data_IF_195554996189
#
_entry.id   IF_195554996189
#
_cell.length_a   1.000
_cell.length_b   1.000
_cell.length_c   1.000
_cell.angle_alpha   90.00
_cell.angle_beta   90.00
_cell.angle_gamma   90.00
#
_symmetry.space_group_name_H-M   'P 1'
#
loop_
_entity.id
_entity.type
_entity.pdbx_description
1 polymer ?
#
# COMPACT_ATOMS: atom_id res chain seq x y z
N UNK A 1 -5.66 -22.20 26.29
CA UNK A 1 -6.28 -21.87 24.98
C UNK A 1 -4.88 -20.69 24.44
N UNK A 2 -4.43 -21.28 23.20
CA UNK A 2 -3.48 -20.02 22.88
C UNK A 2 -4.03 -19.24 22.00
N UNK A 3 -3.63 -17.56 21.68
CA UNK A 3 -4.15 -17.34 20.39
C UNK A 3 -3.31 -17.38 19.46
N UNK A 4 -4.09 -16.90 18.49
CA UNK A 4 -3.60 -17.20 17.10
C UNK A 4 -4.06 -16.02 15.94
N UNK A 5 -3.68 -15.77 15.14
CA UNK A 5 -4.06 -14.92 13.86
C UNK A 5 -3.87 -15.50 12.99
N UNK A 6 -5.24 -15.66 11.82
CA UNK A 6 -5.24 -16.09 11.26
C UNK A 6 -5.13 -15.41 9.74
N UNK A 7 -4.61 -15.31 9.08
CA UNK A 7 -4.16 -14.42 8.18
C UNK A 7 -4.87 -15.13 6.52
N UNK A 8 -5.69 -14.39 5.97
CA UNK A 8 -6.67 -15.33 4.60
C UNK A 8 -5.55 -14.42 3.67
N UNK A 9 -5.76 -15.13 2.20
CA UNK A 9 -5.16 -14.11 1.20
C UNK A 9 -6.71 -14.73 0.40
N UNK A 10 -6.82 -13.78 -0.91
CA UNK A 10 -7.46 -14.05 -1.99
C UNK A 10 -6.71 -14.07 -3.51
N UNK A 11 -6.27 -13.20 -3.99
CA UNK A 11 -6.21 -12.99 -5.49
C UNK A 11 -4.59 -14.58 -5.83
N UNK A 12 -3.89 -14.28 -4.73
CA UNK A 12 -2.80 -15.70 -4.80
C UNK A 12 -3.12 -17.07 -5.37
N UNK A 13 -4.71 -17.47 -5.13
CA UNK A 13 -5.07 -18.76 -4.88
C UNK A 13 -5.54 -18.79 -6.75
N UNK A 14 -5.75 -17.11 -7.39
CA UNK A 14 -5.78 -17.23 -8.75
C UNK A 14 -4.56 -17.65 -9.93
N UNK A 15 -3.14 -18.05 -9.29
CA UNK A 15 -1.67 -17.73 -9.79
C UNK A 15 -1.32 -19.10 -10.12
N UNK A 16 -2.37 -20.31 -10.09
CA UNK A 16 -2.27 -21.74 -10.81
C UNK A 16 -0.51 -21.80 -10.82
N UNK A 17 -0.17 -22.84 -11.26
CA UNK A 17 1.29 -23.37 -11.02
C UNK A 17 2.16 -22.05 -10.56
N UNK A 18 2.18 -20.98 -10.50
CA UNK A 18 3.00 -19.97 -10.22
C UNK A 18 2.32 -19.58 -8.76
N UNK A 19 1.41 -20.28 -8.10
CA UNK A 19 1.01 -20.04 -6.78
C UNK A 19 2.06 -20.36 -5.51
N UNK A 20 3.42 -20.96 -5.79
CA UNK A 20 4.23 -21.08 -5.16
C UNK A 20 4.74 -20.00 -4.64
N UNK A 21 5.44 -19.39 -5.97
CA UNK A 21 5.94 -18.24 -5.81
C UNK A 21 5.89 -17.00 -4.76
N UNK A 22 4.16 -17.20 -5.42
CA UNK A 22 3.09 -15.69 -4.54
C UNK A 22 3.18 -15.90 -3.20
N UNK A 23 2.55 -17.32 -2.75
CA UNK A 23 3.05 -17.42 -1.35
C UNK A 23 3.98 -17.76 -0.34
N UNK A 24 5.10 -17.78 -0.92
CA UNK A 24 6.68 -17.42 -0.27
C UNK A 24 6.85 -15.46 0.17
N UNK A 25 6.67 -15.55 -1.09
CA UNK A 25 6.73 -13.36 -1.03
C UNK A 25 5.92 -13.08 -0.26
N UNK A 26 4.64 -13.80 -0.06
CA UNK A 26 3.70 -13.47 1.06
C UNK A 26 4.44 -13.80 2.37
N UNK A 27 4.52 -14.43 2.52
CA UNK A 27 5.44 -15.02 3.87
C UNK A 27 6.37 -14.21 4.19
N UNK A 28 7.16 -14.00 3.19
CA UNK A 28 8.59 -12.99 3.69
C UNK A 28 8.37 -11.43 3.71
N UNK A 29 7.15 -11.23 3.23
CA UNK A 29 6.72 -10.02 3.73
C UNK A 29 5.79 -9.69 5.01
N UNK A 30 5.16 -10.41 5.43
CA UNK A 30 4.67 -11.28 6.81
C UNK A 30 5.85 -10.92 7.96
N UNK A 31 6.90 -11.54 7.57
CA UNK A 31 8.00 -11.84 8.40
C UNK A 31 8.76 -10.74 8.52
N UNK A 32 8.70 -9.54 7.71
CA UNK A 32 8.99 -8.49 7.47
C UNK A 32 8.21 -7.30 8.38
N UNK A 33 7.06 -7.37 7.99
CA UNK A 33 6.11 -6.55 8.91
C UNK A 33 6.34 -6.48 10.14
N UNK A 34 6.78 -7.99 10.95
CA UNK A 34 6.53 -8.68 12.13
C UNK A 34 7.70 -8.52 12.32
N UNK A 35 8.78 -7.69 12.16
CA UNK A 35 10.42 -7.58 12.65
C UNK A 35 9.69 -7.35 13.78
N UNK A 36 11.17 -7.55 14.72
CA UNK A 36 11.27 -7.20 16.07
C UNK A 36 10.05 -7.88 17.16
N UNK A 37 8.77 -8.75 16.79
CA UNK A 37 8.05 -9.41 17.58
C UNK A 37 8.60 -10.89 17.18
N UNK A 38 8.67 -11.59 18.32
CA UNK A 38 8.65 -12.96 18.37
C UNK A 38 7.36 -13.62 17.84
N UNK A 39 7.00 -14.86 17.03
CA UNK A 39 6.22 -15.25 16.13
C UNK A 39 7.03 -16.21 15.42
N UNK A 40 5.70 -16.90 15.18
CA UNK A 40 5.99 -18.51 14.12
C UNK A 40 4.60 -18.32 13.40
N UNK A 41 5.24 -17.77 11.73
CA UNK A 41 4.11 -18.09 11.00
C UNK A 41 4.40 -19.40 10.13
N UNK A 42 2.90 -20.05 10.41
CA UNK A 42 2.64 -21.58 9.86
C UNK A 42 1.82 -21.54 8.27
N UNK A 43 2.34 -21.95 7.27
CA UNK A 43 1.58 -21.85 6.72
C UNK A 43 0.12 -23.33 6.64
N UNK A 44 -0.92 -23.38 6.12
CA UNK A 44 -1.94 -24.14 6.30
C UNK A 44 -2.88 -23.84 4.91
N UNK A 45 -3.78 -25.24 4.61
CA UNK A 45 -4.42 -24.90 3.05
C UNK A 45 -4.88 -23.53 3.32
N UNK A 46 -4.33 -22.90 2.04
CA UNK A 46 -5.52 -21.57 1.52
C UNK A 46 -5.41 -20.24 2.79
N UNK A 47 -4.30 -20.96 3.83
CA UNK A 47 -3.92 -19.60 5.03
C UNK A 47 -2.99 -19.64 5.51
N UNK A 48 -2.54 -18.66 6.62
CA UNK A 48 -1.47 -18.99 7.28
C UNK A 48 -2.08 -18.72 9.14
N UNK A 49 -1.29 -18.86 9.85
CA UNK A 49 -1.59 -18.64 11.08
C UNK A 49 -0.17 -18.18 11.58
N UNK A 50 -0.50 -17.04 12.63
CA UNK A 50 0.78 -16.78 13.13
C UNK A 50 0.52 -17.10 14.75
N UNK A 51 1.49 -17.31 15.25
CA UNK A 51 1.56 -18.00 16.63
C UNK A 51 2.72 -17.98 17.34
N UNK A 52 2.62 -18.33 18.68
CA UNK A 52 3.70 -18.02 19.54
C UNK A 52 4.37 -16.73 20.09
N UNK A 53 3.41 -15.68 19.68
CA UNK A 53 3.84 -14.40 20.15
C UNK A 53 3.04 -13.99 21.43
N UNK A 54 4.05 -13.20 22.06
CA UNK A 54 3.24 -12.36 23.48
C UNK A 54 1.48 -12.21 23.10
N UNK A 55 0.40 -12.30 23.75
CA UNK A 55 -0.48 -12.13 23.72
C UNK A 55 -1.04 -10.59 23.85
N UNK A 56 -0.33 -9.68 24.62
CA UNK A 56 -0.31 -8.56 24.57
C UNK A 56 0.16 -7.78 23.14
N UNK A 57 0.65 -8.06 22.44
CA UNK A 57 1.25 -7.72 20.96
C UNK A 57 0.41 -7.87 19.95
N UNK A 58 -1.26 -8.49 20.34
CA UNK A 58 -1.93 -8.74 19.10
C UNK A 58 -2.49 -8.09 18.30
N UNK A 59 -2.74 -7.01 19.11
CA UNK A 59 -3.30 -5.59 18.42
C UNK A 59 -2.31 -4.92 17.27
N UNK A 60 -0.87 -4.85 17.78
CA UNK A 60 0.20 -4.60 17.07
C UNK A 60 0.58 -5.12 15.93
N UNK A 61 0.28 -6.88 16.26
CA UNK A 61 0.31 -7.73 14.87
C UNK A 61 -0.32 -7.19 14.08
N UNK A 62 -1.58 -7.55 14.08
CA UNK A 62 -3.00 -7.07 13.70
C UNK A 62 -2.88 -6.20 13.10
N UNK A 63 -2.36 -4.83 12.92
CA UNK A 63 -2.34 -3.22 12.89
C UNK A 63 -0.75 -3.64 11.68
N UNK A 64 0.00 -4.15 12.61
CA UNK A 64 1.27 -4.26 11.40
C UNK A 64 1.06 -5.56 9.66
N UNK A 65 0.29 -5.91 10.20
CA UNK A 65 -0.22 -7.40 9.11
C UNK A 65 -1.29 -6.71 8.22
N UNK A 66 -2.46 -6.02 8.65
CA UNK A 66 -3.69 -5.28 7.92
C UNK A 66 -2.59 -4.25 6.65
N UNK A 67 -1.19 -4.17 6.72
CA UNK A 67 -0.57 -3.05 5.85
C UNK A 67 -0.08 -3.89 4.74
N UNK A 68 -0.04 -4.75 5.32
CA UNK A 68 0.46 -6.46 4.04
C UNK A 68 -0.25 -6.38 3.06
N UNK A 69 0.42 -6.16 1.84
CA UNK A 69 -0.50 -6.18 0.53
C UNK A 69 -0.25 -7.67 0.28
N UNK A 70 -1.63 -8.52 0.38
CA UNK A 70 -1.77 -10.27 -0.29
C UNK A 70 -2.78 -10.15 1.13
N UNK A 71 -2.62 -9.67 1.81
CA UNK A 71 -3.76 -9.94 3.43
C UNK A 71 -5.05 -9.74 3.33
N UNK A 72 -6.19 -9.89 2.71
CA UNK A 72 -7.55 -10.39 2.24
C UNK A 72 -8.22 -9.83 4.18
N UNK A 73 -8.15 -11.49 4.74
CA UNK A 73 -8.58 -10.56 5.97
C UNK A 73 -7.77 -11.21 6.90
N UNK A 74 -7.93 -11.44 8.10
CA UNK A 74 -7.61 -11.21 9.69
C UNK A 74 -8.46 -12.34 10.66
N UNK A 75 -8.27 -13.12 11.50
CA UNK A 75 -9.09 -13.38 12.39
C UNK A 75 -8.02 -13.07 13.55
N UNK A 76 -7.96 -12.90 14.93
CA UNK A 76 -7.86 -13.05 16.00
C UNK A 76 -8.86 -14.57 16.85
N UNK A 77 -8.06 -15.53 16.99
CA UNK A 77 -8.94 -16.87 17.22
C UNK A 77 -8.05 -17.47 18.54
N UNK A 78 -8.74 -18.26 18.57
CA UNK A 78 -8.26 -19.60 20.04
C UNK A 78 -8.37 -20.70 19.50
N UNK A 79 -6.52 -20.69 19.80
CA UNK A 79 -6.77 -22.40 19.22
C UNK A 79 -6.75 -23.26 20.31
N UNK A 80 -7.66 -24.17 20.69
CA UNK A 80 -8.37 -25.33 21.50
C UNK A 80 -8.33 -26.39 20.74
N UNK A 81 -8.10 -27.56 21.52
CA UNK A 81 -8.52 -29.06 20.89
C UNK A 81 -10.15 -29.26 20.84
N UNK A 82 -9.96 -30.20 19.42
CA UNK A 82 -11.09 -30.78 18.85
C UNK A 82 -11.87 -31.62 19.55
N UNK A 83 -12.62 -31.14 20.50
CA UNK A 83 -13.52 -31.15 21.41
C UNK A 83 -14.41 -30.15 21.80
N UNK A 84 -16.05 -30.88 21.82
CA UNK A 84 -17.51 -30.05 22.15
C UNK A 84 -16.82 -28.91 23.65
N UNK A 85 -16.18 -29.27 24.29
CA UNK A 85 -16.48 -28.88 25.69
C UNK A 85 -14.97 -27.52 25.76
N UNK A 86 -14.14 -27.87 25.19
CA UNK A 86 -13.04 -26.90 24.87
C UNK A 86 -13.84 -26.00 24.01
N UNK A 87 -14.47 -26.53 22.64
CA UNK A 87 -14.42 -25.41 21.71
C UNK A 87 -16.21 -24.22 22.09
N UNK A 88 -16.88 -24.78 22.96
CA UNK A 88 -17.87 -24.27 24.24
C UNK A 88 -17.18 -23.12 24.37
N UNK A 89 -16.05 -23.52 25.71
CA UNK A 89 -15.38 -22.62 26.28
C UNK A 89 -14.51 -21.53 25.63
N UNK A 90 -13.84 -21.75 24.27
CA UNK A 90 -13.19 -20.69 23.28
C UNK A 90 -14.70 -20.01 23.07
N UNK A 91 -15.43 -20.10 22.15
CA UNK A 91 -17.02 -19.89 21.57
C UNK A 91 -17.50 -18.72 22.96
N UNK A 92 -17.65 -19.44 24.36
CA UNK A 92 -18.02 -18.32 25.21
C UNK A 92 -16.96 -17.55 26.13
N UNK A 93 -15.94 -17.33 25.66
CA UNK A 93 -15.18 -16.64 26.13
C UNK A 93 -14.89 -15.04 24.37
N UNK A 94 -15.25 -15.80 23.49
CA UNK A 94 -14.94 -14.98 22.29
C UNK A 94 -16.00 -14.22 21.65
N UNK A 95 -17.51 -14.53 22.37
CA UNK A 95 -19.18 -14.11 22.21
C UNK A 95 -19.00 -12.77 23.02
N UNK A 96 -19.92 -11.87 22.16
CA UNK A 96 -20.52 -11.00 22.68
C UNK A 96 -21.55 -11.47 24.05
N UNK A 97 -21.72 -10.30 24.92
CA UNK A 97 -22.40 -10.29 25.97
C UNK A 97 -23.91 -10.41 25.81
N UNK A 98 -24.15 -9.58 24.32
CA UNK A 98 -25.54 -9.20 24.25
C UNK A 98 -25.62 -9.44 22.46
N UNK A 99 -26.83 -8.63 22.27
CA UNK A 99 -27.25 -8.80 20.96
C UNK A 99 -27.30 -10.42 19.88
N UNK A 100 -27.18 -10.01 18.51
CA UNK A 100 -27.90 -11.21 17.61
C UNK A 100 -26.60 -11.98 17.27
N UNK A 101 -26.35 -13.30 17.01
CA UNK A 101 -25.24 -13.59 16.70
C UNK A 101 -25.66 -15.29 15.84
N UNK A 102 -24.90 -15.27 14.82
CA UNK A 102 -24.76 -16.86 14.16
C UNK A 102 -23.14 -17.82 14.56
N UNK A 103 -23.29 -18.89 14.63
CA UNK A 103 -22.01 -19.89 14.34
C UNK A 103 -22.16 -20.22 13.11
N UNK A 104 -20.92 -20.34 12.71
CA UNK A 104 -20.40 -21.08 11.36
C UNK A 104 -19.25 -21.55 11.67
N UNK A 105 -19.64 -23.29 11.37
CA UNK A 105 -18.42 -24.51 11.39
C UNK A 105 -17.84 -24.27 10.15
N UNK A 106 -16.27 -24.51 9.83
CA UNK A 106 -15.87 -24.90 9.13
C UNK A 106 -15.29 -26.32 9.06
N UNK A 107 -15.71 -27.33 8.57
CA UNK A 107 -15.10 -28.57 8.77
C UNK A 107 -13.34 -29.23 7.76
N UNK A 108 -13.09 -29.07 8.21
CA UNK A 108 -11.85 -29.92 7.17
C UNK A 108 -11.39 -31.03 7.85
N UNK A 109 -11.57 -31.63 9.03
CA UNK A 109 -11.19 -32.91 9.87
C UNK A 109 -13.11 -33.42 9.37
N UNK A 110 -13.17 -34.35 8.67
CA UNK A 110 -14.29 -35.36 8.17
C UNK A 110 -14.43 -36.27 9.24
N UNK A 111 -13.53 -36.72 10.34
CA UNK A 111 -13.42 -38.13 11.09
C UNK A 111 -13.92 -37.54 12.01
N UNK A 112 -14.17 -35.87 12.63
CA UNK A 112 -14.72 -35.60 13.36
C UNK A 112 -16.64 -35.96 13.63
N UNK A 113 -17.20 -36.69 15.04
CA UNK A 113 -18.19 -37.36 14.75
C UNK A 113 -19.69 -36.54 14.15
N UNK A 114 -19.05 -35.24 15.24
CA UNK A 114 -20.70 -34.30 14.11
C UNK A 114 -20.06 -33.48 12.63
N UNK A 115 -20.85 -33.49 11.98
CA UNK A 115 -21.28 -32.41 11.20
C UNK A 115 -21.42 -30.81 10.93
N UNK A 116 -20.80 -29.92 10.41
CA UNK A 116 -20.67 -28.77 10.74
C UNK A 116 -22.05 -27.39 11.01
N UNK A 117 -23.54 -28.41 10.25
CA UNK A 117 -24.71 -27.82 11.18
C UNK A 117 -25.07 -28.40 12.43
N UNK A 118 -24.40 -30.06 12.88
CA UNK A 118 -24.47 -30.09 14.09
C UNK A 118 -23.95 -29.62 15.05
N UNK A 119 -22.78 -29.36 15.09
CA UNK A 119 -21.40 -27.74 15.33
C UNK A 119 -22.28 -27.07 15.93
N UNK A 120 -22.41 -26.14 15.07
CA UNK A 120 -23.39 -24.72 14.86
C UNK A 120 -24.52 -25.08 15.84
N UNK A 121 -24.83 -26.15 15.60
CA UNK A 121 -26.59 -25.77 16.13
C UNK A 121 -26.22 -26.12 17.78
N UNK A 122 -25.36 -27.15 17.86
CA UNK A 122 -25.35 -27.69 19.55
C UNK A 122 -24.58 -26.66 20.13
N UNK A 123 -23.14 -25.56 19.61
CA UNK A 123 -22.32 -24.71 20.35
C UNK A 123 -23.29 -23.35 20.45
N UNK A 124 -24.44 -23.12 19.30
CA UNK A 124 -25.66 -22.13 19.52
C UNK A 124 -26.59 -22.28 20.26
N UNK A 125 -26.78 -23.50 20.62
CA UNK A 125 -28.00 -23.55 21.71
C UNK A 125 -27.21 -23.52 23.32
N UNK A 126 -26.09 -24.33 23.46
CA UNK A 126 -25.19 -23.96 24.82
C UNK A 126 -25.27 -22.42 24.87
N UNK A 127 -24.41 -21.81 24.01
CA UNK A 127 -24.35 -20.40 23.99
C UNK A 127 -25.18 -19.72 24.86
N UNK A 128 -26.74 -20.19 24.33
CA UNK A 128 -28.04 -18.75 24.62
C UNK A 128 -28.14 -19.79 25.94
N UNK A 129 -28.12 -20.30 26.03
CA UNK A 129 -28.29 -21.18 28.09
C UNK A 129 -27.47 -20.28 28.80
N UNK A 130 -26.07 -19.83 28.07
CA UNK A 130 -25.37 -19.72 28.99
C UNK A 130 -24.95 -18.30 28.94
N UNK A 131 -25.63 -17.60 27.79
CA UNK A 131 -25.18 -15.74 27.49
C UNK A 131 -26.94 -15.09 27.32
N UNK A 132 -27.55 -14.75 28.38
CA UNK A 132 -29.04 -14.86 28.28
C UNK A 132 -29.44 -13.64 27.23
N UNK A 133 -28.52 -12.45 27.54
CA UNK A 133 -28.22 -11.19 26.67
C UNK A 133 -28.61 -11.52 24.72
N UNK A 134 -28.01 -12.59 24.45
CA UNK A 134 -27.64 -13.20 23.31
C UNK A 134 -29.01 -13.94 22.42
N UNK A 135 -29.21 -13.10 21.03
CA UNK A 135 -30.13 -14.13 20.29
C UNK A 135 -29.53 -14.60 19.40
N UNK A 136 -30.10 -15.27 18.46
CA UNK A 136 -29.84 -16.39 16.99
C UNK A 136 -30.10 -15.46 16.27
N UNK A 137 -29.59 -15.17 15.31
CA UNK A 137 -30.08 -14.62 13.53
C UNK A 137 -29.54 -15.12 12.69
N UNK A 138 -30.21 -15.92 11.75
CA UNK A 138 -29.21 -16.91 10.98
C UNK A 138 -28.98 -16.09 9.57
N UNK A 139 -29.83 -14.75 9.39
CA UNK A 139 -30.01 -13.92 8.27
C UNK A 139 -28.84 -13.12 8.58
N UNK A 140 -29.02 -12.22 9.34
CA UNK A 140 -28.49 -10.69 9.51
C UNK A 140 -27.84 -10.47 11.34
N UNK A 141 -27.05 -11.43 11.26
CA UNK A 141 -26.41 -11.41 12.67
C UNK A 141 -25.35 -10.62 13.06
N UNK A 142 -25.20 -9.71 14.00
CA UNK A 142 -24.42 -8.80 14.32
C UNK A 142 -23.08 -9.15 14.47
N UNK A 143 -22.85 -10.72 14.88
CA UNK A 143 -21.38 -11.09 15.44
C UNK A 143 -21.82 -12.67 14.83
N UNK A 144 -20.69 -12.50 13.71
CA UNK A 144 -21.09 -14.76 13.35
C UNK A 144 -19.30 -14.85 14.29
N UNK A 145 -20.10 -15.72 14.59
CA UNK A 145 -18.61 -16.54 15.39
C UNK A 145 -18.27 -17.97 14.51
N UNK A 146 -17.16 -17.86 14.29
CA UNK A 146 -16.65 -18.92 13.36
C UNK A 146 -15.62 -19.90 14.23
N UNK A 147 -16.27 -21.26 13.65
CA UNK A 147 -15.10 -22.37 14.12
C UNK A 147 -14.92 -23.01 13.40
N UNK A 148 -13.37 -23.47 12.99
CA UNK A 148 -12.75 -23.98 11.98
C UNK A 148 -12.13 -25.01 12.85
N UNK A 149 -12.48 -26.76 12.42
CA UNK A 149 -12.04 -27.83 12.61
C UNK A 149 -11.21 -28.31 11.58
N UNK A 150 -9.86 -28.56 12.52
CA UNK A 150 -8.72 -28.53 12.03
C UNK A 150 -8.54 -29.97 11.28
N UNK A 151 -7.81 -30.66 10.73
CA UNK A 151 -7.60 -32.54 10.61
C UNK A 151 -5.99 -32.92 11.56
N UNK A 152 -5.62 -31.68 12.29
CA UNK A 152 -4.60 -31.73 13.28
C UNK A 152 -5.14 -32.26 14.65
N UNK A 153 -6.46 -32.25 14.38
CA UNK A 153 -7.01 -32.22 16.28
C UNK A 153 -7.03 -30.93 16.72
N UNK A 154 -7.21 -29.87 16.24
CA UNK A 154 -7.30 -28.41 16.81
C UNK A 154 -8.12 -28.06 16.16
N UNK A 155 -9.37 -26.79 16.79
CA UNK A 155 -10.20 -26.35 16.35
C UNK A 155 -9.91 -24.73 16.90
N UNK A 156 -9.42 -23.53 16.02
CA UNK A 156 -9.67 -22.13 15.62
C UNK A 156 -11.13 -21.87 15.95
N UNK A 157 -11.36 -20.54 17.12
CA UNK A 157 -12.94 -20.41 17.44
C UNK A 157 -12.34 -18.69 16.71
N UNK A 158 -13.16 -18.02 16.81
CA UNK A 158 -12.70 -16.65 16.45
C UNK A 158 -14.12 -15.84 16.19
N UNK A 159 -14.39 -14.66 16.43
CA UNK A 159 -15.40 -13.82 16.39
C UNK A 159 -14.77 -12.51 15.06
N UNK A 160 -15.39 -12.48 14.14
CA UNK A 160 -15.57 -11.66 13.36
C UNK A 160 -14.44 -11.42 12.02
N UNK A 161 -13.92 -10.47 11.41
CA UNK A 161 -13.17 -10.39 10.23
C UNK A 161 -12.49 -9.06 9.98
N UNK A 162 -11.21 -9.12 10.20
CA UNK A 162 -10.58 -7.63 9.89
C UNK A 162 -10.07 -7.50 8.67
N UNK A 163 -10.12 -6.73 7.64
CA UNK A 163 -9.93 -6.40 6.60
C UNK A 163 -8.70 -6.34 6.52
N UNK A 164 -7.88 -6.71 5.81
CA UNK A 164 -6.52 -6.23 5.02
C UNK A 164 -6.44 -5.44 3.90
N UNK A 165 -4.93 -5.01 3.55
CA UNK A 165 -4.67 -4.27 2.75
C UNK A 165 -5.38 -4.73 1.37
N UNK A 166 -5.60 -6.06 0.92
CA UNK A 166 -5.60 -6.95 -0.42
C UNK A 166 -4.44 -7.11 -1.06
N UNK A 167 -5.02 -7.23 -2.74
CA UNK A 167 -4.04 -7.16 -3.63
C UNK A 167 -3.22 -8.13 -3.65
N UNK A 168 -1.48 -8.35 -4.16
CA UNK A 168 -0.58 -8.95 -4.25
C UNK A 168 0.56 -8.86 -3.73
N UNK A 169 1.13 -9.78 -3.03
CA UNK A 169 2.71 -9.41 -2.64
C UNK A 169 3.43 -8.84 -3.16
N UNK A 170 4.29 -7.75 -2.65
CA UNK A 170 5.19 -7.00 -2.87
C UNK A 170 6.56 -7.61 -3.25
N UNK A 171 6.90 -7.17 -4.48
CA UNK A 171 7.71 -7.52 -5.32
C UNK A 171 7.82 -8.84 -6.13
N UNK A 172 6.19 -9.20 -6.48
CA UNK A 172 6.02 -10.05 -7.27
C UNK A 172 5.92 -9.76 -8.49
N UNK A 173 5.72 -8.05 -8.93
CA UNK A 173 5.68 -7.59 -9.95
C UNK A 173 6.65 -6.64 -11.08
N UNK A 174 7.94 -7.26 -9.99
CA UNK A 174 8.69 -5.86 -10.23
C UNK A 174 9.10 -5.16 -9.73
N UNK A 175 9.80 -3.82 -9.68
CA UNK A 175 10.28 -2.46 -9.44
C UNK A 175 10.15 -1.76 -10.19
N UNK A 176 9.30 -0.47 -9.41
CA UNK A 176 9.26 0.91 -10.10
C UNK A 176 9.73 1.86 -9.54
N UNK A 177 9.93 3.16 -10.14
CA UNK A 177 10.39 4.53 -9.24
C UNK A 177 8.92 5.55 -9.63
N UNK A 178 8.60 5.54 -8.19
CA UNK A 178 7.67 6.96 -8.06
C UNK A 178 8.03 7.80 -7.96
N UNK A 179 7.54 9.05 -8.92
CA UNK A 179 7.80 10.36 -8.72
C UNK A 179 7.21 10.96 -7.57
N UNK A 180 7.40 11.34 -6.16
CA UNK A 180 7.12 11.49 -5.03
C UNK A 180 6.88 12.77 -4.90
N UNK A 181 5.90 13.48 -4.31
CA UNK A 181 5.42 14.97 -4.13
C UNK A 181 4.66 15.06 -2.82
N UNK A 182 4.73 16.28 -2.17
CA UNK A 182 4.25 16.58 -0.64
C UNK A 182 2.71 16.50 -1.45
N UNK A 183 2.26 16.36 -2.27
CA UNK A 183 0.87 16.49 -2.56
C UNK A 183 0.04 15.43 -2.55
N UNK A 184 -1.19 14.89 -2.26
CA UNK A 184 -2.07 13.92 -1.77
C UNK A 184 -1.68 12.89 -2.91
N UNK A 185 -1.80 13.07 -4.55
CA UNK A 185 -1.78 12.16 -5.63
C UNK A 185 -0.51 11.21 -5.89
N UNK A 186 0.44 11.60 -5.61
CA UNK A 186 1.74 10.64 -5.92
C UNK A 186 1.69 9.27 -4.80
N UNK A 187 2.06 10.02 -3.44
CA UNK A 187 1.71 9.08 -2.56
C UNK A 187 1.07 7.53 -2.68
N UNK A 188 -0.91 8.01 -3.33
CA UNK A 188 -2.11 7.24 -3.85
C UNK A 188 -1.55 6.49 -4.80
N UNK A 189 -1.14 7.23 -5.33
CA UNK A 189 -0.12 6.12 -7.19
C UNK A 189 0.57 4.84 -6.42
N UNK A 190 1.92 5.43 -5.64
CA UNK A 190 2.79 4.99 -5.34
C UNK A 190 1.95 3.32 -4.35
N UNK A 191 0.91 3.82 -3.36
CA UNK A 191 0.27 2.55 -2.93
C UNK A 191 -0.29 1.71 -3.61
N UNK A 192 -0.81 2.50 -4.94
CA UNK A 192 -2.22 1.45 -5.71
C UNK A 192 -1.24 0.48 -6.53
N UNK A 193 0.00 0.96 -6.92
CA UNK A 193 1.03 0.32 -7.96
C UNK A 193 1.36 -0.91 -6.64
N UNK A 194 1.92 -0.40 -5.75
CA UNK A 194 2.76 -1.66 -4.85
C UNK A 194 1.71 -2.31 -4.35
N UNK A 195 0.30 -2.11 -4.63
CA UNK A 195 -1.04 -3.52 -4.30
C UNK A 195 -1.13 -4.21 -4.99
N UNK A 196 -0.52 -4.03 -6.42
CA UNK A 196 -0.26 -5.00 -7.51
C UNK A 196 0.88 -5.88 -7.42
N UNK A 197 1.54 -5.65 -6.08
CA UNK A 197 3.00 -6.05 -6.08
C UNK A 197 4.22 -5.91 -6.52
N UNK A 198 3.67 -4.20 -7.25
CA UNK A 198 5.18 -4.07 -7.50
C UNK A 198 6.02 -3.74 -6.32
N UNK A 199 7.61 -3.69 -6.46
CA UNK A 199 8.47 -2.91 -5.43
C UNK A 199 8.41 -1.47 -5.58
N UNK A 200 8.43 -0.73 -4.77
CA UNK A 200 8.58 1.12 -4.92
C UNK A 200 9.32 1.18 -4.65
N UNK A 201 10.22 2.16 -5.20
CA UNK A 201 11.00 3.18 -4.78
C UNK A 201 10.96 4.84 -5.05
N UNK A 202 10.95 5.82 -4.64
CA UNK A 202 10.59 6.96 -4.66
C UNK A 202 11.91 7.63 -4.90
N UNK A 203 11.42 8.89 -5.44
CA UNK A 203 12.54 10.16 -5.95
C UNK A 203 11.58 11.12 -5.61
N UNK A 204 12.29 11.95 -5.64
CA UNK A 204 12.05 13.53 -4.54
C UNK A 204 12.63 14.64 -5.01
N UNK A 205 12.18 16.13 -6.29
CA UNK A 205 12.92 16.86 -6.25
C UNK A 205 12.76 17.91 -5.36
N UNK A 206 13.60 18.87 -4.74
CA UNK A 206 13.42 20.07 -3.87
C UNK A 206 14.61 20.80 -4.23
N UNK A 207 14.10 22.03 -4.15
CA UNK A 207 14.81 23.28 -4.72
C UNK A 207 14.55 24.08 -3.65
N UNK A 208 15.76 23.76 -2.38
CA UNK A 208 16.65 24.46 -1.58
C UNK A 208 17.48 25.55 -2.33
N UNK A 209 16.98 27.06 -1.80
CA UNK A 209 16.64 27.31 -0.71
C UNK A 209 15.50 27.85 -1.22
N UNK A 210 14.26 27.74 -1.94
CA UNK A 210 13.64 27.91 -2.26
C UNK A 210 12.18 27.63 -1.97
N UNK A 211 12.55 26.36 -1.40
CA UNK A 211 11.37 25.55 -0.46
C UNK A 211 12.22 25.01 0.55
N UNK A 212 11.19 25.17 1.18
CA UNK A 212 11.68 24.64 3.09
C UNK A 212 12.31 23.44 3.41
N UNK A 213 12.70 23.38 4.17
CA UNK A 213 12.85 22.04 5.11
C UNK A 213 11.85 21.28 5.22
N UNK A 214 10.50 22.01 5.98
CA UNK A 214 9.33 21.03 6.61
C UNK A 214 8.80 20.88 5.25
N UNK A 215 8.80 21.36 4.00
CA UNK A 215 8.32 20.21 2.78
C UNK A 215 8.86 19.48 2.63
N UNK A 216 10.35 18.97 2.35
CA UNK A 216 11.08 18.00 2.60
C UNK A 216 10.84 16.91 3.94
N UNK A 217 10.87 17.01 5.09
CA UNK A 217 10.05 16.34 6.26
C UNK A 217 8.63 15.58 5.88
N UNK A 218 7.78 16.94 5.03
CA UNK A 218 6.46 16.10 4.83
C UNK A 218 6.57 14.96 3.44
N UNK A 219 7.52 15.18 2.52
CA UNK A 219 7.30 14.20 1.74
C UNK A 219 8.35 12.97 2.08
N UNK A 220 9.17 12.72 3.00
CA UNK A 220 9.74 11.80 4.37
C UNK A 220 9.26 11.20 4.76
N UNK A 221 8.26 11.57 5.38
CA UNK A 221 6.85 11.23 5.99
C UNK A 221 5.84 10.74 5.04
N UNK A 222 5.42 11.14 3.98
CA UNK A 222 4.59 10.05 3.33
C UNK A 222 5.38 8.99 2.68
N UNK A 223 6.56 8.79 1.98
CA UNK A 223 7.40 8.09 1.47
C UNK A 223 7.23 6.63 3.17
N UNK A 224 7.59 7.03 4.18
CA UNK A 224 7.45 6.21 5.43
C UNK A 224 6.02 5.33 5.77
N UNK A 225 4.90 6.50 5.48
CA UNK A 225 3.84 5.93 5.23
C UNK A 225 3.68 4.62 3.97
N UNK A 226 4.21 4.91 2.26
CA UNK A 226 4.42 3.86 1.72
C UNK A 226 5.05 2.95 2.44
N UNK A 227 6.28 3.15 3.02
CA UNK A 227 7.45 2.02 3.30
C UNK A 227 6.70 1.03 4.90
N UNK A 228 5.57 1.81 5.11
CA UNK A 228 4.13 0.26 5.68
C UNK A 228 3.89 -0.20 5.10
N UNK A 229 3.30 -0.21 3.63
CA UNK A 229 2.82 -0.92 3.10
C UNK A 229 3.68 -1.74 2.40
N UNK A 230 5.18 -1.20 1.65
CA UNK A 230 6.15 -1.80 1.05
C UNK A 230 7.47 -3.02 1.83
N UNK A 231 6.75 -3.15 3.09
CA UNK A 231 7.82 -3.07 3.72
C UNK A 231 9.49 -3.10 3.75
N UNK A 232 9.28 -1.29 4.03
CA UNK A 232 10.55 -0.48 3.42
C UNK A 232 10.50 -0.16 2.34
N UNK A 233 11.31 1.21 2.10
CA UNK A 233 11.39 1.84 0.51
C UNK A 233 12.42 2.46 0.30
N UNK A 234 13.39 3.04 -0.78
CA UNK A 234 13.80 3.78 -1.01
C UNK A 234 13.69 5.45 -1.56
N UNK A 235 14.01 6.42 -0.53
CA UNK A 235 13.97 8.07 -0.98
C UNK A 235 15.25 8.59 -1.43
N UNK A 236 15.10 8.53 -2.90
CA UNK A 236 16.22 9.22 -3.42
C UNK A 236 15.80 10.67 -3.91
N UNK A 237 16.35 11.82 -3.32
CA UNK A 237 16.12 13.04 -3.21
C UNK A 237 17.36 13.48 -3.88
N UNK A 238 16.84 14.93 -4.90
CA UNK A 238 17.67 15.04 -5.84
C UNK A 238 17.32 16.61 -5.99
N UNK A 239 18.31 17.59 -6.09
CA UNK A 239 18.31 19.20 -6.13
C UNK A 239 18.05 19.58 -7.36
N UNK A 240 17.30 20.18 -7.74
CA UNK A 240 16.47 20.96 -9.24
C UNK A 240 16.79 22.60 -9.03
N UNK A 241 17.84 22.90 -8.26
CA UNK A 241 17.38 24.85 -7.83
C UNK A 241 17.93 25.39 -9.04
N UNK A 242 19.46 24.38 -9.49
CA UNK A 242 19.95 25.45 -10.63
C UNK A 242 19.41 24.91 -11.90
N UNK A 243 18.95 23.62 -12.60
CA UNK A 243 17.85 23.63 -13.53
C UNK A 243 16.53 24.61 -13.22
N UNK A 244 16.03 25.03 -12.45
CA UNK A 244 15.52 25.91 -12.66
C UNK A 244 15.73 27.48 -12.58
N UNK A 245 16.84 27.84 -12.18
CA UNK A 245 17.56 29.16 -12.12
C UNK A 245 17.69 29.48 -13.77
N UNK A 246 18.51 28.21 -14.32
CA UNK A 246 18.66 28.33 -15.85
C UNK A 246 17.51 28.26 -17.00
N UNK A 247 16.34 27.39 -16.29
CA UNK A 247 15.25 27.98 -16.84
C UNK A 247 14.81 29.01 -17.20
N UNK A 248 14.74 29.60 -15.64
CA UNK A 248 13.89 30.87 -15.43
C UNK A 248 15.21 31.95 -16.52
N UNK A 249 16.27 32.48 -16.12
CA UNK A 249 17.09 32.93 -17.19
C UNK A 249 16.86 33.05 -18.56
N UNK A 250 16.87 31.81 -19.10
CA UNK A 250 17.63 31.57 -20.64
C UNK A 250 16.46 31.18 -21.22
N UNK A 251 14.89 30.67 -21.23
CA UNK A 251 14.02 30.38 -21.70
C UNK A 251 12.56 31.40 -20.84
N UNK A 252 11.65 31.14 -22.12
CA UNK A 252 10.35 32.27 -21.45
C UNK A 252 9.50 31.42 -20.63
N UNK A 253 9.36 31.74 -19.58
CA UNK A 253 8.85 31.41 -18.16
C UNK A 253 7.63 30.57 -18.14
N UNK A 254 6.67 31.19 -19.23
CA UNK A 254 5.10 30.28 -19.73
C UNK A 254 5.74 28.78 -19.80
N UNK A 255 6.38 28.66 -20.26
CA UNK A 255 6.79 26.87 -20.12
C UNK A 255 8.11 26.20 -18.93
N UNK A 256 8.08 27.31 -17.88
CA UNK A 256 9.11 26.61 -16.96
C UNK A 256 8.51 25.49 -16.54
N UNK A 257 7.36 25.24 -16.30
CA UNK A 257 6.70 24.15 -15.55
C UNK A 257 6.79 22.82 -16.32
N UNK A 258 6.53 22.88 -17.70
CA UNK A 258 6.65 21.93 -18.79
C UNK A 258 8.41 21.29 -19.17
N UNK A 259 9.00 22.66 -19.11
CA UNK A 259 10.82 21.86 -18.80
C UNK A 259 11.33 21.68 -17.61
N UNK A 260 10.85 21.96 -16.39
CA UNK A 260 11.17 21.64 -15.44
C UNK A 260 10.92 20.27 -15.34
N UNK A 261 9.48 19.40 -15.74
CA UNK A 261 9.17 18.21 -15.55
C UNK A 261 9.42 17.34 -16.41
N UNK A 262 9.96 17.90 -17.63
CA UNK A 262 10.77 16.63 -18.98
C UNK A 262 12.71 16.56 -17.91
N UNK A 263 13.26 17.50 -17.63
CA UNK A 263 14.09 17.71 -16.50
C UNK A 263 14.25 16.01 -15.36
N UNK A 264 12.80 16.88 -14.28
CA UNK A 264 12.77 15.65 -13.55
C UNK A 264 12.43 13.90 -14.06
N UNK A 265 11.65 14.03 -15.43
CA UNK A 265 11.50 12.39 -16.38
C UNK A 265 12.77 11.72 -16.51
N UNK A 266 13.87 12.67 -17.25
CA UNK A 266 15.06 12.24 -17.41
C UNK A 266 16.03 11.70 -16.30
N UNK A 267 16.05 13.00 -15.10
CA UNK A 267 16.10 12.37 -14.05
C UNK A 267 16.19 10.95 -13.48
N UNK A 268 14.55 11.04 -13.13
CA UNK A 268 14.25 9.65 -12.53
C UNK A 268 14.33 8.46 -13.46
N UNK A 269 14.36 8.41 -15.14
CA UNK A 269 14.58 7.30 -15.55
C UNK A 269 16.03 7.05 -15.71
N UNK A 270 16.89 7.81 -15.59
CA UNK A 270 18.39 7.64 -15.10
C UNK A 270 18.80 7.02 -13.75
N UNK A 271 18.30 7.61 -12.86
CA UNK A 271 18.18 6.98 -11.77
C UNK A 271 17.35 5.85 -11.32
N UNK A 272 16.53 5.53 -12.09
CA UNK A 272 15.79 4.23 -11.86
C UNK A 272 16.20 2.76 -12.61
N UNK A 273 17.15 3.30 -13.96
CA UNK A 273 17.84 2.38 -14.68
C UNK A 273 18.90 1.96 -13.91
N UNK A 274 19.35 2.95 -12.82
CA UNK A 274 20.57 2.28 -11.84
C UNK A 274 20.19 1.61 -10.59
N UNK A 275 18.96 2.04 -10.31
CA UNK A 275 18.34 0.94 -9.04
C UNK A 275 17.88 -0.28 -9.88
N UNK A 276 17.34 -0.53 -10.95
CA UNK A 276 17.07 -1.53 -11.76
C UNK A 276 15.91 -1.66 -11.71
N UNK A 277 15.03 -0.62 -11.42
CA UNK A 277 13.75 -0.05 -11.95
C UNK A 277 13.13 0.04 -13.39
N UNK A 278 11.82 -0.93 -13.49
CA UNK A 278 11.34 -1.40 -14.73
C UNK A 278 10.79 -0.40 -15.52
N UNK A 279 10.02 0.93 -14.31
CA UNK A 279 8.94 1.60 -14.86
C UNK A 279 9.34 3.17 -14.05
N UNK A 280 8.27 4.23 -15.07
CA UNK A 280 8.21 5.31 -13.99
C UNK A 280 6.86 5.34 -13.51
N UNK A 281 6.96 6.15 -12.23
CA UNK A 281 5.11 5.89 -11.56
C UNK A 281 4.55 7.93 -11.09
N UNK A 282 4.12 8.05 -11.73
CA UNK A 282 3.12 9.34 -11.36
C UNK A 282 2.20 9.33 -10.87
N UNK A 283 1.48 10.62 -10.15
CA UNK A 283 0.55 10.79 -9.78
C UNK A 283 -0.68 11.52 -10.15
N UNK A 284 0.20 11.68 -11.80
CA UNK A 284 -0.50 12.82 -12.36
C UNK A 284 -2.35 12.48 -12.80
N UNK A 285 -3.42 12.54 -12.78
CA UNK A 285 -4.82 12.53 -12.92
C UNK A 285 -5.08 13.41 -14.06
N UNK A 286 -5.36 12.94 -15.44
CA UNK A 286 -6.05 14.07 -16.40
C UNK A 286 -7.22 15.26 -16.09
N UNK A 287 -6.55 16.26 -16.81
CA UNK A 287 -7.25 17.48 -16.57
C UNK A 287 -7.36 18.11 -14.98
N UNK A 288 -6.68 17.20 -13.96
CA UNK A 288 -6.61 17.96 -12.60
C UNK A 288 -6.19 19.27 -12.68
N UNK A 289 -4.82 19.48 -13.03
CA UNK A 289 -4.08 21.06 -12.77
C UNK A 289 -3.53 21.24 -14.18
N UNK A 290 -3.46 22.79 -14.90
CA UNK A 290 -2.87 22.98 -15.86
C UNK A 290 -1.93 22.27 -16.66
N UNK A 291 -1.33 21.69 -15.81
CA UNK A 291 0.09 20.58 -16.33
C UNK A 291 -0.23 19.32 -16.98
N UNK A 292 -1.18 18.89 -16.36
CA UNK A 292 -2.01 17.47 -16.32
C UNK A 292 -2.94 17.37 -17.79
N UNK A 293 -2.65 18.02 -18.77
CA UNK A 293 -3.29 18.28 -19.94
C UNK A 293 -2.53 16.50 -20.74
N UNK A 294 -3.74 16.22 -21.32
CA UNK A 294 -2.50 15.26 -23.14
C UNK A 294 -1.40 15.62 -23.42
N UNK A 295 -1.33 16.95 -23.96
CA UNK A 295 -0.17 17.88 -24.31
C UNK A 295 1.37 18.39 -23.31
N UNK A 296 0.21 17.96 -21.86
CA UNK A 296 1.71 18.58 -21.11
C UNK A 296 2.33 17.05 -20.22
N UNK A 297 1.07 15.77 -20.24
CA UNK A 297 1.94 14.43 -20.47
C UNK A 297 2.56 13.75 -21.52
N UNK A 298 2.45 14.40 -22.80
CA UNK A 298 2.98 13.99 -23.58
C UNK A 298 4.61 14.85 -23.68
N UNK A 299 4.15 15.49 -23.63
CA UNK A 299 5.76 16.47 -23.89
C UNK A 299 6.97 15.70 -22.62
N UNK A 300 5.98 15.62 -20.83
CA UNK A 300 6.86 15.72 -20.49
C UNK A 300 6.97 13.76 -20.48
N UNK A 301 6.73 13.12 -20.91
CA UNK A 301 6.83 11.59 -21.60
C UNK A 301 7.48 11.41 -22.48
N UNK A 302 7.60 12.24 -23.48
CA UNK A 302 8.16 11.79 -24.28
C UNK A 302 10.02 11.81 -24.03
N UNK A 303 10.01 12.64 -23.21
CA UNK A 303 12.04 12.56 -22.72
C UNK A 303 12.41 11.22 -22.35
N UNK A 304 11.36 9.99 -22.20
CA UNK A 304 11.42 8.77 -21.35
C UNK A 304 11.94 7.96 -22.04
N UNK A 305 12.83 7.23 -22.73
CA UNK A 305 12.79 6.47 -24.07
C UNK A 305 13.03 5.14 -23.69
N UNK A 306 13.32 4.47 -22.21
CA UNK A 306 13.40 3.37 -22.27
C UNK A 306 12.28 2.89 -21.37
N UNK A 307 11.91 3.67 -20.43
CA UNK A 307 11.11 2.78 -19.39
C UNK A 307 9.53 3.28 -19.61
N UNK A 308 8.20 2.51 -19.27
CA UNK A 308 7.15 2.98 -19.10
C UNK A 308 6.70 3.38 -18.38
N UNK A 309 5.81 4.29 -18.02
CA UNK A 309 5.19 5.83 -17.26
C UNK A 309 3.95 4.65 -16.65
N UNK A 310 3.53 4.52 -15.63
CA UNK A 310 2.40 4.32 -15.32
C UNK A 310 1.81 5.55 -14.69
N UNK A 311 0.57 5.56 -14.66
CA UNK A 311 -0.22 6.72 -14.26
C UNK A 311 -1.80 6.25 -13.80
N UNK A 312 -1.83 5.49 -12.57
CA UNK A 312 -3.36 4.53 -12.01
C UNK A 312 -4.11 5.76 -11.53
N UNK A 313 -3.96 7.40 -11.17
CA UNK A 313 -4.95 8.06 -11.03
C UNK A 313 -5.47 8.94 -12.32
N UNK A 314 -5.16 8.33 -13.14
CA UNK A 314 -5.15 9.60 -14.62
C UNK A 314 -7.03 8.37 -14.93
N UNK A 315 -7.73 8.26 -14.39
CA UNK A 315 -9.22 7.93 -14.54
C UNK A 315 -9.79 8.26 -12.96
N UNK A 316 -9.61 8.88 -12.49
CA UNK A 316 -9.95 8.79 -11.03
C UNK A 316 -10.25 10.98 -10.68
N UNK A 317 -11.25 11.08 -10.19
CA UNK A 317 -11.50 12.43 -9.84
C UNK A 317 -10.97 12.44 -7.92
N UNK A 318 -10.79 13.57 -7.87
CA UNK A 318 -10.07 14.60 -6.73
C UNK A 318 -10.70 13.58 -5.17
N UNK A 319 -12.00 13.31 -5.09
CA UNK A 319 -12.88 12.21 -4.29
C UNK A 319 -12.18 11.11 -4.04
N UNK A 320 -11.87 10.65 -4.70
CA UNK A 320 -11.55 8.86 -4.73
C UNK A 320 -10.28 9.06 -4.57
N UNK A 321 -9.30 9.70 -5.02
CA UNK A 321 -8.00 10.13 -4.40
C UNK A 321 -7.40 10.13 -2.82
N UNK A 322 -8.77 11.15 -2.20
CA UNK A 322 -8.69 11.56 -1.37
C UNK A 322 -9.11 10.47 -0.27
N UNK A 323 -10.28 9.97 -0.73
CA UNK A 323 -10.85 8.81 0.27
C UNK A 323 -9.76 7.90 -0.06
N UNK A 324 -8.77 7.62 -1.07
CA UNK A 324 -7.85 6.64 -0.63
C UNK A 324 -7.02 7.04 0.25
N UNK A 325 -6.11 8.40 0.06
CA UNK A 325 -5.29 9.04 0.48
C UNK A 325 -5.96 8.75 2.38
N UNK A 326 -6.73 9.05 2.52
CA UNK A 326 -7.53 9.02 3.84
C UNK A 326 -7.19 7.53 4.68
N UNK A 327 -7.13 6.20 3.64
CA UNK A 327 -7.43 4.84 3.92
C UNK A 327 -6.01 4.69 4.11
N UNK A 328 -5.38 5.15 3.51
CA UNK A 328 -3.62 4.76 3.74
C UNK A 328 -2.97 5.79 4.68
N UNK A 329 -3.60 6.25 5.15
CA UNK A 329 -3.29 7.29 6.46
C UNK A 329 -1.88 8.29 6.01
N UNK A 330 -2.09 8.90 4.93
CA UNK A 330 -1.29 9.97 3.86
C UNK A 330 -2.06 11.32 4.23
N UNK A 331 -3.14 11.56 4.03
CA UNK A 331 -4.25 12.61 3.94
C UNK A 331 -3.74 13.61 5.11
N UNK A 332 -4.03 13.63 6.16
CA UNK A 332 -3.01 14.45 7.16
C UNK A 332 -2.36 15.09 7.07
N UNK A 333 -0.80 14.45 6.67
CA UNK A 333 0.64 14.59 5.97
C UNK A 333 0.13 15.55 4.67
N UNK A 334 0.00 15.18 3.86
CA UNK A 334 -0.73 16.01 2.37
C UNK A 334 -1.01 17.18 2.27
N UNK A 335 -2.03 17.57 3.36
CA UNK A 335 -2.49 18.74 2.95
C UNK A 335 -1.82 20.04 4.38
N UNK A 336 -0.68 19.54 4.73
CA UNK A 336 0.18 20.42 5.67
C UNK A 336 0.77 21.38 4.52
N UNK A 337 0.60 23.23 4.89
CA UNK A 337 0.98 23.69 4.07
C UNK A 337 2.93 24.62 3.89
N UNK A 338 3.08 23.17 2.88
CA UNK A 338 4.56 23.42 2.64
C UNK A 338 4.58 22.92 1.24
N UNK A 339 5.01 23.74 0.55
CA UNK A 339 4.77 23.74 -1.01
C UNK A 339 6.16 22.89 -1.83
N UNK A 340 5.44 22.40 -2.60
CA UNK A 340 6.67 21.56 -4.05
C UNK A 340 7.45 22.27 -4.59
N UNK A 341 8.51 22.27 -5.17
CA UNK A 341 9.55 22.45 -6.43
C UNK A 341 8.89 22.95 -7.31
N UNK A 342 7.61 22.55 -7.71
CA UNK A 342 6.78 23.04 -9.20
C UNK A 342 6.45 24.31 -8.71
N UNK A 343 5.74 24.68 -7.40
CA UNK A 343 5.67 26.20 -7.66
C UNK A 343 6.43 26.98 -7.46
N UNK A 344 7.69 27.18 -7.40
CA UNK A 344 9.18 28.03 -7.20
C UNK A 344 9.02 28.13 -8.67
N UNK A 345 8.95 29.82 -9.15
CA UNK A 345 9.05 30.38 -10.27
C UNK A 345 7.62 30.41 -11.10
N UNK A 346 6.78 29.82 -10.73
CA UNK A 346 5.30 30.07 -10.81
C UNK A 346 5.15 31.12 -12.25
N UNK A 347 4.96 30.63 -13.01
CA UNK A 347 4.04 31.96 -13.98
C UNK A 347 2.90 32.47 -13.96
N UNK A 348 2.80 33.66 -13.82
CA UNK A 348 1.05 34.04 -13.74
C UNK A 348 -0.04 33.37 -15.16
N UNK A 349 1.02 32.64 -16.51
CA UNK A 349 0.16 32.47 -17.17
C UNK A 349 1.00 31.05 -17.80
N UNK A 350 0.85 29.95 -16.86
CA UNK A 350 1.31 29.71 -17.81
C UNK A 350 0.45 27.98 -18.92
N UNK A 351 1.71 27.88 -20.29
CA UNK A 351 1.18 27.36 -21.56
C UNK A 351 0.31 25.68 -20.82
N UNK A 352 -0.51 25.61 -21.19
CA UNK A 352 -1.85 24.78 -20.78
C UNK A 352 -1.37 23.56 -21.99
N UNK A 353 -1.37 24.06 -23.25
CA UNK A 353 -1.12 23.04 -23.80
C UNK A 353 -0.05 23.28 -24.71
N UNK A 354 1.32 22.90 -24.37
CA UNK A 354 2.45 22.98 -25.08
C UNK A 354 2.60 22.24 -26.36
N UNK A 355 2.92 23.24 -27.18
CA UNK A 355 3.66 22.39 -28.76
C UNK A 355 4.95 22.09 -28.51
N UNK A 356 4.93 20.77 -29.15
CA UNK A 356 6.11 20.03 -29.12
C UNK A 356 7.52 20.80 -29.74
N UNK A 357 7.37 21.74 -30.91
CA UNK A 357 8.14 22.91 -31.52
C UNK A 357 8.47 23.36 -30.99
N UNK A 358 7.92 24.29 -29.72
CA UNK A 358 8.03 25.48 -29.03
C UNK A 358 8.86 24.94 -27.78
N UNK A 359 8.39 24.37 -27.16
CA UNK A 359 9.47 23.34 -26.30
C UNK A 359 10.80 23.32 -26.60
N UNK A 360 11.07 22.19 -27.63
CA UNK A 360 12.10 21.84 -28.23
C UNK A 360 13.33 23.31 -28.38
N UNK A 361 12.63 23.86 -29.07
CA UNK A 361 13.36 25.61 -28.75
C UNK A 361 13.69 25.91 -28.04
N UNK A 362 12.54 26.43 -26.96
CA UNK A 362 13.15 27.27 -25.46
C UNK A 362 14.04 25.72 -24.81
N UNK A 363 13.95 24.77 -25.25
CA UNK A 363 15.23 23.59 -24.61
C UNK A 363 16.08 23.51 -24.91
N UNK A 364 16.83 23.76 -25.95
CA UNK A 364 17.81 24.07 -27.35
C UNK A 364 18.54 25.07 -26.54
N UNK A 365 18.12 26.64 -25.65
CA UNK A 365 19.07 26.79 -25.01
C UNK A 365 19.84 26.56 -23.69
N UNK A 366 19.56 25.63 -23.31
CA UNK A 366 19.80 24.83 -22.12
C UNK A 366 20.88 24.25 -22.41
N UNK A 367 21.92 24.02 -22.02
CA UNK A 367 23.00 22.52 -21.36
C UNK A 367 22.12 21.61 -20.81
N UNK A 368 20.83 20.72 -21.73
CA UNK A 368 20.35 19.49 -20.66
C UNK A 368 21.44 18.57 -20.22
N UNK A 369 22.16 18.44 -20.96
CA UNK A 369 23.16 17.09 -20.19
C UNK A 369 24.35 17.80 -19.23
N UNK A 370 24.27 18.54 -19.16
CA UNK A 370 25.19 19.36 -18.18
C UNK A 370 24.63 19.42 -17.21
N UNK A 371 23.51 19.77 -17.29
CA UNK A 371 22.26 20.08 -15.49
C UNK A 371 21.87 19.10 -15.03
N UNK A 372 21.40 18.16 -15.74
CA UNK A 372 20.93 16.69 -15.67
C UNK A 372 22.28 16.40 -15.07
N UNK A 373 23.31 16.24 -15.18
CA UNK A 373 24.74 15.17 -14.65
C UNK A 373 24.71 15.88 -13.34
N UNK A 374 24.72 17.22 -13.32
CA UNK A 374 24.85 18.25 -11.93
C UNK A 374 23.49 17.30 -10.87
N UNK A 375 22.57 17.92 -11.10
CA UNK A 375 21.18 17.47 -10.17
C UNK A 375 21.98 16.32 -10.22
N UNK A 376 22.30 15.16 -10.61
CA UNK A 376 22.58 13.39 -10.46
C UNK A 376 23.87 13.65 -9.37
N UNK A 377 24.48 14.39 -9.17
CA UNK A 377 25.50 14.46 -8.14
C UNK A 377 25.13 14.98 -7.02
N UNK A 378 24.10 15.52 -6.72
CA UNK A 378 23.32 16.24 -5.56
C UNK A 378 22.46 14.69 -5.10
N UNK A 379 22.43 13.60 -5.59
CA UNK A 379 22.02 12.66 -4.99
C UNK A 379 21.94 12.44 -3.65
N UNK A 380 20.73 12.21 -2.83
CA UNK A 380 20.54 11.59 -1.29
C UNK A 380 20.09 11.07 -1.32
N UNK A 381 20.10 9.16 -0.82
CA UNK A 381 19.53 8.50 -0.42
C UNK A 381 19.51 7.64 1.02
N UNK A 382 17.99 8.14 1.40
CA UNK A 382 17.25 7.38 2.23
C UNK A 382 16.49 6.00 2.32
N UNK A 383 17.45 5.09 3.40
CA UNK A 383 16.24 4.01 3.66
C UNK A 383 14.90 4.29 4.52
N UNK A 384 14.24 3.79 4.44
CA UNK A 384 12.83 3.97 5.25
C UNK A 384 12.28 2.56 5.32
#
# INVERSE_FOLDING_TARGET
MEKVIIVRYCEIHLKGNNRGFFERSFAENMEKALRGIRHEIRKQSGRYLVEGFDEALSEEIVERLSKVFGVHTMSVALSVKSDMDEIFRAVAEVSPSEGTFKVETHRADKKFPLNSMQISAEIGGRLLDYKKGLKVDIHNPQTVIGIDLRENGTALVFNGLIRGAGGMPVGTAGKGMLLISGGIDSPVAGHMIAKRGMKVECIHFHSYPYTNMQAREKVEELASVLAGYTCGTTLNIVKVTHIQEEIHKKCNGEYMVTLLRRFMMRIAERIAKKSGCQCLITGESLGQVASQTIEGMTSSGSVVESLPILRPLCGFDKNEIIERSRAMGAYEISIRPYEDCCTVFLPRHPVIRPKMADILAEEAKLDVEGLIKEAISSLEVLKL
#
